data_IF_799194990699
#
_entry.id   IF_799194990699
#
_cell.length_a   1.000
_cell.length_b   1.000
_cell.length_c   1.000
_cell.angle_alpha   90.00
_cell.angle_beta   90.00
_cell.angle_gamma   90.00
#
_symmetry.space_group_name_H-M   'P 1'
#
loop_
_entity.id
_entity.type
_entity.pdbx_description
1 polymer ?
#
# COMPACT_ATOMS: atom_id res chain seq x y z
N UNK A 1 -83.02 -41.65 -24.64
CA UNK A 1 -83.29 -41.19 -26.27
C UNK A 1 -82.21 -40.19 -26.27
N UNK A 2 -81.37 -39.60 -27.10
CA UNK A 2 -81.21 -38.46 -28.26
C UNK A 2 -80.11 -37.42 -27.43
N UNK A 3 -78.92 -37.50 -28.70
CA UNK A 3 -78.34 -36.17 -28.33
C UNK A 3 -78.16 -35.53 -27.67
N UNK A 4 -77.13 -34.06 -27.98
CA UNK A 4 -75.38 -33.87 -28.47
C UNK A 4 -75.35 -32.59 -27.86
N UNK A 5 -73.80 -32.56 -27.81
CA UNK A 5 -72.78 -31.47 -28.01
C UNK A 5 -73.23 -30.07 -27.28
N UNK A 6 -71.97 -29.31 -26.47
CA UNK A 6 -71.25 -28.33 -27.12
C UNK A 6 -70.02 -27.42 -26.14
N UNK A 7 -69.01 -28.23 -26.74
CA UNK A 7 -68.25 -27.82 -25.60
C UNK A 7 -67.50 -26.63 -26.05
N UNK A 8 -67.70 -25.24 -25.20
CA UNK A 8 -67.53 -24.44 -25.50
C UNK A 8 -65.63 -24.14 -25.17
N UNK A 9 -65.22 -24.03 -25.77
CA UNK A 9 -63.12 -23.74 -25.59
C UNK A 9 -63.29 -22.15 -25.05
N UNK A 10 -62.83 -22.15 -23.67
CA UNK A 10 -62.48 -20.62 -22.98
C UNK A 10 -60.51 -20.01 -23.22
N UNK A 11 -60.69 -20.01 -24.11
CA UNK A 11 -58.76 -19.68 -24.14
C UNK A 11 -58.27 -18.71 -22.90
N UNK A 12 -57.50 -19.29 -22.07
CA UNK A 12 -56.80 -18.91 -20.85
C UNK A 12 -55.27 -17.55 -22.18
N UNK A 13 -55.45 -16.51 -21.69
CA UNK A 13 -54.68 -15.33 -22.17
C UNK A 13 -53.25 -15.31 -21.55
N UNK A 14 -52.36 -16.32 -22.06
CA UNK A 14 -51.14 -16.31 -21.24
C UNK A 14 -50.33 -14.85 -22.13
N UNK A 15 -50.13 -14.06 -21.18
CA UNK A 15 -49.42 -12.98 -21.75
C UNK A 15 -47.85 -13.12 -20.96
N UNK A 16 -47.48 -13.41 -22.39
CA UNK A 16 -45.29 -13.37 -22.11
C UNK A 16 -45.10 -12.53 -22.33
N UNK A 17 -44.36 -11.86 -20.92
CA UNK A 17 -43.54 -10.82 -21.28
C UNK A 17 -42.23 -11.36 -21.95
N UNK A 18 -42.08 -11.11 -23.15
CA UNK A 18 -40.67 -11.15 -23.52
C UNK A 18 -39.63 -10.36 -23.07
N UNK A 19 -39.05 -10.84 -21.60
CA UNK A 19 -37.76 -9.52 -21.45
C UNK A 19 -36.58 -10.11 -22.48
N UNK A 20 -36.53 -8.65 -23.69
CA UNK A 20 -35.95 -8.78 -24.21
C UNK A 20 -34.62 -8.38 -22.89
N UNK A 21 -33.70 -9.19 -23.00
CA UNK A 21 -31.91 -9.14 -22.35
C UNK A 21 -30.92 -8.49 -23.71
N UNK A 22 -30.69 -7.88 -23.69
CA UNK A 22 -29.46 -7.13 -24.36
C UNK A 22 -28.87 -8.23 -24.71
N UNK A 23 -28.40 -9.27 -25.43
CA UNK A 23 -27.73 -10.40 -25.42
C UNK A 23 -26.51 -9.64 -26.88
N UNK A 24 -26.48 -7.96 -27.11
CA UNK A 24 -25.24 -8.12 -27.40
C UNK A 24 -23.82 -8.15 -27.25
N UNK A 25 -23.21 -8.59 -27.47
CA UNK A 25 -21.89 -8.94 -27.40
C UNK A 25 -21.10 -7.69 -27.23
N UNK A 26 -20.21 -7.09 -25.67
CA UNK A 26 -19.45 -5.81 -25.92
C UNK A 26 -18.38 -6.16 -26.62
N UNK A 27 -18.56 -5.39 -28.24
CA UNK A 27 -17.29 -5.68 -29.20
C UNK A 27 -16.08 -5.32 -28.86
N UNK A 28 -15.83 -4.80 -27.36
CA UNK A 28 -14.65 -4.13 -26.85
C UNK A 28 -14.20 -4.81 -25.86
N UNK A 29 -14.89 -5.93 -25.62
CA UNK A 29 -14.31 -7.15 -24.72
C UNK A 29 -14.05 -7.90 -25.55
N UNK A 30 -12.22 -8.25 -25.43
CA UNK A 30 -11.55 -9.15 -26.21
C UNK A 30 -11.06 -10.25 -24.51
N UNK A 31 -12.28 -11.40 -24.45
CA UNK A 31 -11.93 -12.14 -23.43
C UNK A 31 -10.55 -12.83 -23.04
N UNK A 32 -9.87 -12.41 -24.39
CA UNK A 32 -8.05 -12.97 -24.77
C UNK A 32 -7.22 -12.15 -24.16
N UNK A 33 -7.71 -10.79 -24.06
CA UNK A 33 -6.81 -9.54 -24.16
C UNK A 33 -6.78 -9.09 -22.09
N UNK A 34 -6.24 -10.10 -21.50
CA UNK A 34 -6.13 -9.57 -19.83
C UNK A 34 -5.18 -8.36 -19.88
N UNK A 35 -5.54 -7.21 -19.74
CA UNK A 35 -3.89 -6.28 -19.28
C UNK A 35 -2.96 -7.08 -18.39
N UNK A 36 -1.55 -6.53 -18.77
CA UNK A 36 -0.75 -7.48 -18.01
C UNK A 36 -0.78 -7.42 -16.39
N UNK A 37 -1.24 -6.22 -15.96
CA UNK A 37 -1.58 -5.76 -14.52
C UNK A 37 -2.28 -4.37 -14.88
N UNK A 38 -3.08 -4.39 -14.02
CA UNK A 38 -4.05 -2.73 -13.41
C UNK A 38 -3.40 -1.91 -13.24
N UNK A 39 -4.06 -0.71 -13.87
CA UNK A 39 -3.67 1.03 -13.21
C UNK A 39 -3.55 1.14 -12.42
N UNK A 40 -2.09 1.32 -11.24
CA UNK A 40 -1.81 1.87 -10.22
C UNK A 40 -1.27 0.54 -9.34
N UNK A 41 -1.97 -0.90 -9.94
CA UNK A 41 -1.30 -1.94 -8.84
C UNK A 41 0.50 -1.83 -8.97
N UNK A 42 0.68 -1.78 -7.60
CA UNK A 42 2.31 -2.10 -7.10
C UNK A 42 2.86 -3.54 -6.87
N UNK A 43 4.12 -3.76 -7.65
CA UNK A 43 4.68 -5.12 -7.40
C UNK A 43 6.36 -5.25 -7.64
N UNK A 44 6.93 -6.09 -7.38
CA UNK A 44 8.30 -5.93 -7.17
C UNK A 44 9.08 -5.95 -8.35
N UNK A 45 10.38 -5.69 -8.32
CA UNK A 45 11.14 -5.65 -9.88
C UNK A 45 11.83 -7.46 -9.78
N UNK A 46 12.18 -8.08 -10.47
CA UNK A 46 12.93 -9.34 -10.80
C UNK A 46 13.71 -9.46 -9.94
N UNK A 47 14.65 -8.04 -9.20
CA UNK A 47 15.71 -8.43 -8.37
C UNK A 47 15.55 -8.31 -7.39
N UNK A 48 14.36 -8.06 -7.13
CA UNK A 48 13.33 -7.62 -5.61
C UNK A 48 14.33 -6.19 -5.38
N UNK A 49 14.63 -4.95 -5.74
CA UNK A 49 15.20 -3.92 -5.12
C UNK A 49 14.15 -2.97 -5.66
N UNK A 50 13.40 -2.86 -6.74
CA UNK A 50 12.48 -1.88 -6.87
C UNK A 50 11.41 -1.97 -6.80
N UNK A 51 10.08 -1.55 -6.41
CA UNK A 51 9.13 -1.09 -6.48
C UNK A 51 8.52 -0.62 -7.96
N UNK A 52 7.83 -1.46 -8.87
CA UNK A 52 6.94 -1.33 -10.01
C UNK A 52 5.98 -1.00 -10.11
N UNK A 53 5.34 0.24 -10.42
CA UNK A 53 3.92 0.25 -10.82
C UNK A 53 3.84 0.16 -12.30
N UNK A 54 2.17 -0.15 -12.24
CA UNK A 54 1.71 -0.68 -13.46
C UNK A 54 0.88 0.63 -14.02
N UNK A 55 1.45 0.94 -15.06
CA UNK A 55 1.05 2.34 -15.63
C UNK A 55 0.64 1.95 -17.52
N UNK A 56 -0.01 3.09 -17.75
CA UNK A 56 -0.58 2.88 -19.38
C UNK A 56 1.06 3.63 -20.00
N UNK A 57 1.11 2.92 -21.02
CA UNK A 57 2.48 3.13 -21.94
C UNK A 57 1.71 4.33 -22.39
N UNK A 58 2.78 5.53 -22.79
CA UNK A 58 2.46 6.44 -23.30
C UNK A 58 2.56 6.37 -24.87
N UNK A 59 3.23 5.86 -26.13
CA UNK A 59 3.12 5.21 -27.07
C UNK A 59 2.39 3.91 -27.19
N UNK A 60 2.41 2.76 -26.78
CA UNK A 60 1.64 2.01 -27.33
C UNK A 60 0.08 2.04 -26.70
N UNK A 61 0.13 2.39 -25.50
CA UNK A 61 -1.39 2.71 -24.65
C UNK A 61 -1.54 1.68 -23.87
N UNK A 62 -0.51 0.49 -23.98
CA UNK A 62 -0.93 -0.91 -23.22
C UNK A 62 -0.60 -0.84 -21.15
N UNK A 63 -0.80 -1.26 -20.58
CA UNK A 63 -0.86 -1.62 -19.39
C UNK A 63 0.80 -1.93 -19.39
N UNK A 64 2.06 -1.71 -18.65
CA UNK A 64 3.23 -1.93 -18.61
C UNK A 64 3.45 -1.98 -17.10
N UNK A 65 4.43 -2.70 -16.47
CA UNK A 65 5.28 -2.77 -15.20
C UNK A 65 6.17 -1.52 -14.99
N UNK A 66 6.18 -0.29 -14.82
CA UNK A 66 7.83 0.45 -14.45
C UNK A 66 8.00 0.73 -13.37
N UNK A 67 9.80 1.10 -13.49
CA UNK A 67 9.98 1.22 -12.29
C UNK A 67 9.86 2.60 -11.32
N UNK A 68 9.14 2.27 -10.27
CA UNK A 68 8.83 3.51 -9.62
C UNK A 68 9.72 4.29 -8.13
N UNK A 69 10.26 3.15 -7.93
CA UNK A 69 11.08 3.97 -6.79
C UNK A 69 12.18 2.33 -6.16
N UNK A 70 13.56 2.42 -6.16
CA UNK A 70 14.59 1.67 -5.38
C UNK A 70 14.10 1.57 -3.54
N UNK A 71 13.89 0.43 -2.98
CA UNK A 71 14.17 0.48 -1.58
C UNK A 71 15.65 1.06 -1.35
N UNK A 72 15.33 0.99 0.18
CA UNK A 72 16.50 1.83 0.72
C UNK A 72 17.22 1.00 1.14
N UNK A 73 18.56 1.26 1.43
CA UNK A 73 20.02 0.22 1.65
C UNK A 73 19.10 -0.51 2.80
N UNK A 74 19.48 -1.49 2.97
CA UNK A 74 19.02 -2.56 3.86
C UNK A 74 17.26 -2.69 4.00
N UNK A 75 16.58 -2.50 3.18
CA UNK A 75 15.35 -3.18 2.69
C UNK A 75 15.46 -3.66 1.18
N UNK A 76 14.30 -4.13 1.22
CA UNK A 76 13.87 -5.41 -0.47
C UNK A 76 12.35 -4.86 -0.26
N UNK A 77 12.44 -5.04 -2.03
CA UNK A 77 10.79 -4.94 -2.21
C UNK A 77 10.23 -6.00 -2.04
N UNK A 78 9.21 -6.08 -1.28
CA UNK A 78 7.69 -7.23 -0.38
C UNK A 78 6.73 -6.55 -1.24
N UNK A 79 6.14 -7.71 -1.96
CA UNK A 79 4.73 -7.05 -2.37
C UNK A 79 4.17 -5.87 -2.91
N UNK A 80 5.68 -5.26 -3.39
CA UNK A 80 5.07 -3.68 -3.97
C UNK A 80 5.39 -2.67 -2.99
N UNK A 81 6.36 -2.81 -1.86
CA UNK A 81 6.05 -2.29 -1.03
C UNK A 81 8.00 -2.46 -0.49
N UNK A 82 8.56 -1.14 0.33
CA UNK A 82 9.66 -1.49 0.84
C UNK A 82 9.69 -2.30 2.11
N UNK A 83 9.97 -3.57 2.49
CA UNK A 83 10.20 -4.12 3.87
C UNK A 83 12.07 -4.55 4.18
N UNK A 84 11.93 -4.66 5.43
CA UNK A 84 13.13 -4.99 6.18
C UNK A 84 13.89 -6.32 5.74
N UNK A 85 14.90 -6.65 5.17
CA UNK A 85 15.39 -7.92 4.75
C UNK A 85 15.85 -8.52 6.03
N UNK A 86 15.97 -9.98 5.51
CA UNK A 86 15.97 -10.86 7.29
C UNK A 86 17.37 -10.57 7.97
N UNK A 87 18.11 -10.00 7.57
CA UNK A 87 19.79 -9.37 8.16
C UNK A 87 19.28 -7.90 8.96
N UNK A 88 18.41 -6.80 8.48
CA UNK A 88 18.54 -5.99 8.97
C UNK A 88 17.86 -6.63 10.56
N UNK A 89 18.96 -5.08 11.36
CA UNK A 89 18.54 -5.89 12.86
C UNK A 89 16.73 -4.50 13.46
N UNK A 90 16.07 -5.38 14.02
CA UNK A 90 15.28 -4.49 14.60
C UNK A 90 15.88 -3.54 15.63
N UNK A 91 14.78 -2.65 16.28
CA UNK A 91 15.44 -1.43 17.45
C UNK A 91 13.65 -1.37 17.69
N UNK A 92 14.39 -0.64 19.17
CA UNK A 92 12.99 0.14 19.73
C UNK A 92 13.30 1.70 19.83
N UNK A 93 14.64 2.09 19.97
CA UNK A 93 15.09 3.47 20.09
C UNK A 93 16.19 3.42 19.08
N UNK A 94 16.54 5.17 18.86
CA UNK A 94 17.90 5.21 18.51
C UNK A 94 19.16 4.44 18.65
N UNK A 95 19.21 4.37 20.21
CA UNK A 95 20.25 3.69 20.41
C UNK A 95 20.98 2.38 20.40
N UNK A 96 19.62 1.74 20.27
CA UNK A 96 20.01 0.08 19.36
C UNK A 96 20.68 0.23 18.22
N UNK A 97 20.61 1.06 17.31
CA UNK A 97 20.95 0.97 16.07
C UNK A 97 22.83 1.55 15.93
N UNK A 98 23.47 0.86 15.31
CA UNK A 98 25.06 0.94 15.20
C UNK A 98 25.16 2.34 14.25
N UNK A 99 26.22 2.71 14.67
CA UNK A 99 26.76 4.31 13.60
C UNK A 99 26.75 4.27 12.55
N UNK A 100 25.59 5.37 12.17
CA UNK A 100 25.41 5.44 10.99
C UNK A 100 23.97 5.07 10.47
N UNK A 101 23.25 3.89 11.49
CA UNK A 101 21.89 3.83 11.09
C UNK A 101 21.10 4.74 11.77
N UNK A 102 20.30 4.30 11.02
CA UNK A 102 18.57 5.08 11.65
C UNK A 102 17.51 3.99 11.77
N UNK A 103 16.92 3.98 13.22
CA UNK A 103 16.08 3.16 13.72
C UNK A 103 14.41 3.92 13.17
N UNK A 104 13.92 3.66 12.29
CA UNK A 104 12.94 3.47 10.95
C UNK A 104 11.77 2.75 11.26
N UNK A 105 10.82 3.58 10.89
CA UNK A 105 9.54 2.51 10.86
C UNK A 105 9.17 1.94 9.29
N UNK A 106 9.14 0.63 9.29
CA UNK A 106 8.80 -0.22 7.95
C UNK A 106 7.73 -1.00 7.92
N UNK A 107 6.83 -1.18 7.49
CA UNK A 107 6.03 -2.32 6.91
C UNK A 107 6.95 -3.88 7.07
N UNK A 108 6.25 -4.66 7.59
CA UNK A 108 7.04 -6.40 7.17
C UNK A 108 5.94 -7.20 6.89
N UNK A 109 6.69 -8.11 6.71
CA UNK A 109 5.65 -9.27 5.63
C UNK A 109 4.63 -10.01 5.88
N UNK A 110 4.09 -8.88 7.52
CA UNK A 110 2.54 -9.60 8.53
C UNK A 110 2.12 -8.62 7.98
N UNK A 111 1.99 -7.36 7.16
CA UNK A 111 1.30 -6.33 7.11
C UNK A 111 1.42 -5.73 8.74
N UNK A 112 2.78 -5.65 9.64
CA UNK A 112 2.62 -4.63 10.72
C UNK A 112 3.50 -3.95 10.58
N UNK A 113 3.89 -2.68 11.55
CA UNK A 113 4.88 -1.51 11.60
C UNK A 113 5.95 -2.15 12.56
N UNK A 114 6.81 -2.19 12.63
CA UNK A 114 8.28 -2.21 13.53
C UNK A 114 9.07 -1.34 13.00
N UNK A 115 10.13 -0.98 13.91
CA UNK A 115 11.22 -0.40 14.03
C UNK A 115 12.50 -1.07 13.46
N UNK A 116 13.07 -0.81 12.53
CA UNK A 116 14.70 -1.44 12.05
C UNK A 116 15.77 -0.39 11.62
N UNK A 117 16.79 -0.83 12.20
CA UNK A 117 18.00 -0.46 12.14
C UNK A 117 18.80 -0.29 10.24
N UNK A 118 17.99 0.92 9.75
CA UNK A 118 18.53 0.91 8.45
C UNK A 118 19.28 1.79 7.89
N UNK A 119 20.02 2.11 6.47
CA UNK A 119 20.80 3.21 6.50
C UNK A 119 19.78 4.27 6.23
N UNK A 120 20.51 5.74 6.41
CA UNK A 120 19.22 6.78 6.09
C UNK A 120 18.75 6.74 4.79
N UNK A 121 17.06 6.94 5.16
CA UNK A 121 16.44 6.65 3.87
C UNK A 121 16.91 7.87 2.75
N UNK A 122 16.98 9.13 3.67
CA UNK A 122 17.24 10.39 3.47
C UNK A 122 18.76 11.22 3.55
N UNK A 123 19.95 11.05 2.75
CA UNK A 123 20.73 11.56 3.27
C UNK A 123 20.88 12.73 3.37
N UNK A 124 21.64 13.16 4.33
CA UNK A 124 21.48 14.61 4.63
C UNK A 124 20.31 15.30 5.49
N UNK A 125 19.09 14.32 5.36
CA UNK A 125 18.06 14.82 6.75
C UNK A 125 17.94 14.89 7.79
N UNK A 126 16.93 16.12 8.57
CA UNK A 126 17.13 16.55 9.88
C UNK A 126 17.32 15.16 10.56
N UNK A 127 17.93 15.31 11.96
CA UNK A 127 17.83 14.28 12.85
C UNK A 127 16.17 13.79 13.32
N UNK A 128 15.76 13.10 13.77
CA UNK A 128 14.86 12.21 15.05
C UNK A 128 14.56 14.03 15.57
N UNK A 129 13.20 13.64 16.04
CA UNK A 129 12.92 15.16 16.95
C UNK A 129 12.64 16.55 16.76
N UNK A 130 13.42 16.71 15.41
CA UNK A 130 13.27 18.21 14.46
C UNK A 130 11.87 18.17 13.97
N UNK A 131 11.92 19.74 13.70
CA UNK A 131 10.63 20.07 13.00
C UNK A 131 10.72 19.69 11.70
N UNK A 132 9.50 19.25 11.19
CA UNK A 132 9.76 18.94 9.41
C UNK A 132 8.10 19.49 8.57
N UNK A 133 8.30 19.69 7.82
CA UNK A 133 7.18 19.91 6.98
C UNK A 133 6.63 18.34 5.65
N UNK A 134 7.33 17.65 5.89
CA UNK A 134 7.79 16.83 4.40
C UNK A 134 8.65 15.33 5.13
N UNK A 135 8.39 14.57 4.54
CA UNK A 135 8.59 12.83 4.56
C UNK A 135 10.34 12.97 4.30
N UNK A 136 10.39 13.77 3.14
CA UNK A 136 11.88 13.55 2.98
C UNK A 136 12.80 14.94 3.48
N UNK A 137 12.14 15.18 4.58
CA UNK A 137 13.05 16.24 5.49
C UNK A 137 13.98 15.74 6.52
N UNK A 138 13.52 14.18 6.98
CA UNK A 138 13.95 13.69 8.00
C UNK A 138 14.56 12.37 7.56
N UNK A 139 16.05 11.95 8.03
CA UNK A 139 16.78 11.00 7.94
C UNK A 139 15.88 9.82 7.65
N UNK A 140 15.13 9.36 8.64
CA UNK A 140 13.77 7.93 8.85
C UNK A 140 13.23 8.09 7.98
N UNK A 141 13.38 9.03 7.01
CA UNK A 141 12.00 9.42 5.73
C UNK A 141 10.49 9.34 6.19
N UNK A 142 10.59 9.39 7.63
CA UNK A 142 9.22 9.96 8.24
C UNK A 142 9.09 11.25 8.62
N UNK A 143 8.00 11.97 8.50
CA UNK A 143 7.38 12.98 9.44
C UNK A 143 5.96 13.03 9.84
N UNK A 144 5.95 12.53 10.94
CA UNK A 144 4.47 12.54 11.80
C UNK A 144 4.72 13.88 12.37
N UNK A 145 3.34 14.32 12.29
CA UNK A 145 3.10 15.44 13.21
C UNK A 145 3.61 16.83 13.38
N UNK A 146 4.56 16.71 11.98
CA UNK A 146 5.65 17.68 11.92
C UNK A 146 6.70 17.55 12.34
N UNK A 147 6.88 16.24 12.99
CA UNK A 147 8.57 16.29 13.75
C UNK A 147 8.81 14.59 12.92
N UNK A 148 10.28 14.96 12.59
CA UNK A 148 10.75 13.95 12.38
C UNK A 148 10.66 12.89 12.93
N UNK A 149 10.18 11.61 12.85
CA UNK A 149 10.29 10.23 13.47
C UNK A 149 11.16 9.71 14.12
N UNK A 150 10.96 9.73 15.33
CA UNK A 150 12.15 8.83 16.47
C UNK A 150 11.10 7.76 17.31
N UNK A 151 11.62 6.84 17.22
CA UNK A 151 10.96 5.91 18.03
C UNK A 151 10.95 5.99 19.58
N UNK A 152 10.45 5.67 20.44
CA UNK A 152 10.61 5.92 21.70
C UNK A 152 9.76 4.63 22.45
N UNK A 153 10.02 4.42 23.51
CA UNK A 153 9.45 3.51 24.95
C UNK A 153 9.00 4.62 25.89
N UNK A 154 9.75 5.42 26.49
CA UNK A 154 9.39 6.42 27.21
C UNK A 154 10.12 8.41 26.98
N UNK A 155 9.41 9.03 27.05
CA UNK A 155 10.07 10.41 26.89
C UNK A 155 11.65 10.62 27.19
N UNK A 156 12.27 9.74 27.65
CA UNK A 156 13.50 9.88 28.28
C UNK A 156 14.62 9.52 26.87
N UNK A 157 13.74 8.48 26.01
CA UNK A 157 14.84 8.42 24.68
C UNK A 157 14.09 9.53 23.72
N UNK A 158 13.40 10.61 23.79
CA UNK A 158 13.53 11.99 23.10
C UNK A 158 14.24 12.84 22.97
N UNK A 159 15.21 13.27 22.25
CA UNK A 159 15.93 14.36 22.32
C UNK A 159 15.75 15.61 22.56
N UNK A 160 14.67 16.05 22.55
CA UNK A 160 14.49 17.65 22.60
C UNK A 160 13.52 18.01 23.50
N UNK A 161 13.33 16.83 24.75
CA UNK A 161 12.20 17.40 26.06
C UNK A 161 10.92 16.84 25.05
N UNK A 162 11.24 16.06 24.36
CA UNK A 162 9.48 16.28 23.91
C UNK A 162 8.84 14.68 24.71
N UNK A 163 7.65 14.57 24.28
CA UNK A 163 6.57 13.42 25.11
C UNK A 163 7.03 12.12 23.98
N UNK A 164 7.03 10.78 24.29
CA UNK A 164 6.73 9.62 23.78
C UNK A 164 5.11 9.25 23.88
N UNK A 165 4.69 8.98 22.48
CA UNK A 165 3.31 9.12 22.49
C UNK A 165 3.19 7.59 21.18
N UNK A 166 1.90 7.43 21.18
CA UNK A 166 1.39 6.81 20.24
C UNK A 166 0.95 7.11 18.81
N UNK A 167 1.86 6.96 18.10
CA UNK A 167 1.07 7.62 17.23
C UNK A 167 0.60 6.45 15.74
N UNK A 168 -0.48 7.05 15.59
CA UNK A 168 -1.67 6.29 14.45
C UNK A 168 -1.30 6.75 13.11
N UNK A 169 -0.17 5.99 12.12
CA UNK A 169 0.26 6.67 10.56
C UNK A 169 -0.12 5.26 9.76
N UNK A 170 0.92 5.51 8.65
CA UNK A 170 0.37 4.53 7.43
C UNK A 170 1.65 4.66 6.69
N UNK A 171 2.36 3.64 6.76
CA UNK A 171 3.11 3.59 6.09
C UNK A 171 3.07 2.38 5.19
N UNK A 172 3.49 2.80 3.63
CA UNK A 172 3.30 1.59 2.60
C UNK A 172 1.89 0.83 2.57
N UNK A 173 0.77 1.52 2.47
CA UNK A 173 -0.40 1.22 2.76
C UNK A 173 -1.19 0.71 3.99
N UNK A 174 -0.01 0.29 5.06
CA UNK A 174 -0.07 -0.75 6.33
C UNK A 174 -0.73 0.57 7.34
N UNK A 175 -1.37 0.29 7.64
CA UNK A 175 -1.91 1.44 9.07
C UNK A 175 -1.87 0.87 9.86
N UNK A 176 -0.78 0.89 11.51
CA UNK A 176 -0.52 0.30 12.35
C UNK A 176 -0.48 1.41 13.59
N UNK A 177 -0.48 1.03 14.65
CA UNK A 177 0.26 2.01 16.04
C UNK A 177 1.52 1.70 15.65
N UNK A 178 2.57 2.79 16.41
CA UNK A 178 4.30 2.60 16.79
C UNK A 178 4.45 3.67 17.77
N UNK A 179 5.22 4.10 18.66
CA UNK A 179 5.65 4.76 19.88
C UNK A 179 6.74 5.79 19.09
N UNK A 180 6.61 7.51 18.80
CA UNK A 180 7.00 8.24 18.43
C UNK A 180 7.09 9.22 18.98
N UNK A 181 7.90 10.34 19.24
CA UNK A 181 8.62 11.18 19.94
C UNK A 181 7.70 12.38 18.95
N UNK A 182 7.21 13.58 20.19
CA UNK A 182 6.39 14.01 19.71
C UNK A 182 6.34 15.60 20.85
N UNK A 183 5.75 16.71 19.76
CA UNK A 183 6.13 18.04 20.70
C UNK A 183 5.32 17.70 21.68
N UNK A 184 5.25 18.11 23.62
CA UNK A 184 3.86 18.24 23.81
C UNK A 184 2.90 19.26 23.80
#
# INVERSE_FOLDING_TARGET
MKYLSRITITSSLLVFFSLNACTEPNPDYDPDYAPPCKSGALSCSEDSTNITVCIKDAVSGEMIWTEDKTCWSGTGCLDGYCAPIPETPECTVQADCEEGLVCTALADADNSLSNWCISPPIENGRLGGYACASHDQCLSGWCFRNVCYTPCVTSDDCPLEDECDTLKVTIDNVQDNINGCVLP
#
